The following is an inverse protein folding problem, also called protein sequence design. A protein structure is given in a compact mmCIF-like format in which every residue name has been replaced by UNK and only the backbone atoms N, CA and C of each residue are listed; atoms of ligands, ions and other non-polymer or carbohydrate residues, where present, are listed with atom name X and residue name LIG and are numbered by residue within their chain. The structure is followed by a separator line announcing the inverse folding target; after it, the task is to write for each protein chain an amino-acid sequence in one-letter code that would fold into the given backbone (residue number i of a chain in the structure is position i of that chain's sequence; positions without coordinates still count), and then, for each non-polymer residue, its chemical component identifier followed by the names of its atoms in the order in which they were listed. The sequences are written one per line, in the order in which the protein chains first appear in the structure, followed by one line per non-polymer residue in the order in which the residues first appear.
data_IF_596905247423
#
_entry.id   IF_596905247423
#
_cell.length_a   1.000
_cell.length_b   1.000
_cell.length_c   1.000
_cell.angle_alpha   90.00
_cell.angle_beta   90.00
_cell.angle_gamma   90.00
#
_symmetry.space_group_name_H-M   'P 1'
#
loop_
_entity.id
_entity.type
_entity.pdbx_description
1 polymer ?
#
# COMPACT_ATOMS: atom_id res chain seq x y z
N UNK A 1 -29.79 33.24 88.06
CA UNK A 1 -28.59 33.92 87.18
C UNK A 1 -27.57 32.93 87.19
N UNK A 2 -26.87 32.45 88.58
CA UNK A 2 -25.43 31.50 87.78
C UNK A 2 -26.11 30.19 87.55
N UNK A 3 -26.89 28.84 87.11
CA UNK A 3 -27.27 28.23 86.77
C UNK A 3 -27.14 28.76 84.86
N UNK A 4 -27.57 29.70 84.79
CA UNK A 4 -27.93 30.06 82.92
C UNK A 4 -26.07 30.43 82.39
N UNK A 5 -25.45 31.02 83.65
CA UNK A 5 -24.24 31.55 83.55
C UNK A 5 -23.07 30.21 83.06
N UNK A 6 -23.33 29.30 84.00
CA UNK A 6 -22.83 27.73 83.80
C UNK A 6 -23.34 27.08 82.65
N UNK A 7 -24.70 27.26 82.54
CA UNK A 7 -24.59 26.33 80.91
C UNK A 7 -24.31 27.11 79.72
N UNK A 8 -24.28 28.71 79.66
CA UNK A 8 -23.59 28.99 78.79
C UNK A 8 -22.13 28.89 78.42
N UNK A 9 -21.32 28.90 79.80
CA UNK A 9 -20.06 28.26 79.81
C UNK A 9 -19.68 27.14 79.46
N UNK A 10 -20.11 26.13 79.70
CA UNK A 10 -20.45 24.60 79.18
C UNK A 10 -20.70 24.60 77.71
N UNK A 11 -21.69 25.32 77.25
CA UNK A 11 -21.86 25.51 76.04
C UNK A 11 -20.74 26.11 75.04
N UNK A 12 -20.26 26.95 76.09
CA UNK A 12 -19.39 28.08 74.88
C UNK A 12 -17.79 26.76 74.97
N UNK A 13 -17.19 26.71 75.99
CA UNK A 13 -16.59 25.47 76.17
C UNK A 13 -16.96 24.16 75.31
N UNK A 14 -18.02 23.34 74.91
CA UNK A 14 -17.98 22.57 73.91
C UNK A 14 -18.14 22.79 72.27
N UNK A 15 -18.41 23.87 71.81
CA UNK A 15 -18.08 25.03 70.80
C UNK A 15 -16.69 25.10 70.81
N UNK A 16 -16.02 25.32 71.40
CA UNK A 16 -14.92 26.12 71.49
C UNK A 16 -13.70 24.52 70.89
N UNK A 17 -14.19 23.47 71.38
CA UNK A 17 -13.45 22.16 71.60
C UNK A 17 -13.36 21.69 70.13
N UNK A 18 -15.07 21.59 69.52
CA UNK A 18 -15.09 21.34 68.33
C UNK A 18 -14.60 22.38 67.63
N UNK A 19 -14.61 23.18 67.83
CA UNK A 19 -13.94 24.67 66.74
C UNK A 19 -12.18 24.08 66.32
N UNK A 20 -11.35 23.63 67.55
CA UNK A 20 -10.41 23.09 67.73
C UNK A 20 -9.84 21.86 66.74
N UNK A 21 -11.07 21.29 67.32
CA UNK A 21 -11.05 19.92 66.50
C UNK A 21 -10.86 20.29 64.61
N UNK A 22 -11.98 20.86 64.23
CA UNK A 22 -12.43 20.54 63.24
C UNK A 22 -10.88 21.82 62.64
N UNK A 23 -10.36 22.93 63.26
CA UNK A 23 -9.60 23.62 62.73
C UNK A 23 -8.12 22.13 62.41
N UNK A 24 -7.62 21.55 63.51
CA UNK A 24 -7.04 20.77 63.19
C UNK A 24 -7.15 20.01 61.83
N UNK A 25 -8.50 19.32 61.45
CA UNK A 25 -8.88 18.50 60.32
C UNK A 25 -8.73 19.09 59.12
N UNK A 26 -9.06 20.68 59.18
CA UNK A 26 -8.62 21.44 58.05
C UNK A 26 -6.90 21.62 58.04
N UNK A 27 -6.56 21.99 58.98
CA UNK A 27 -4.89 21.76 58.96
C UNK A 27 -4.20 20.47 57.92
N UNK A 28 -4.59 19.44 58.92
CA UNK A 28 -4.48 17.98 58.13
C UNK A 28 -4.86 18.00 56.54
N UNK A 29 -5.31 18.72 56.15
CA UNK A 29 -6.34 18.29 54.68
C UNK A 29 -5.52 19.24 53.96
N UNK A 30 -5.35 20.38 54.02
CA UNK A 30 -4.41 21.34 53.57
C UNK A 30 -3.06 21.37 53.16
N UNK A 31 -2.50 20.48 54.18
CA UNK A 31 -1.16 19.86 54.22
C UNK A 31 -0.90 18.81 53.29
N UNK A 32 -2.14 17.40 53.48
CA UNK A 32 -2.08 16.82 51.86
C UNK A 32 -2.81 17.32 51.21
N UNK A 33 -3.33 18.58 50.72
CA UNK A 33 -3.64 18.75 49.47
C UNK A 33 -2.44 19.76 49.00
N UNK A 34 -1.89 20.45 49.77
CA UNK A 34 -0.50 21.01 48.83
C UNK A 34 0.63 19.74 48.42
N UNK A 35 1.07 18.94 49.23
CA UNK A 35 1.62 17.67 48.95
C UNK A 35 0.94 17.13 47.47
N UNK A 36 -0.37 16.88 47.59
CA UNK A 36 -0.52 16.46 46.27
C UNK A 36 -0.62 17.51 45.07
N UNK A 37 -0.19 18.81 45.69
CA UNK A 37 -0.18 19.60 44.25
C UNK A 37 1.04 19.90 43.92
N UNK A 38 1.51 19.58 44.88
CA UNK A 38 3.32 19.30 44.50
C UNK A 38 3.90 17.96 43.32
N UNK A 39 3.67 17.16 43.96
CA UNK A 39 3.41 15.59 43.36
C UNK A 39 2.81 15.73 42.00
N UNK A 40 1.71 15.90 41.54
CA UNK A 40 0.48 16.53 40.61
C UNK A 40 1.32 17.71 39.40
N UNK A 41 2.27 18.99 40.17
CA UNK A 41 2.60 19.56 39.41
C UNK A 41 4.42 18.99 38.89
N UNK A 42 5.00 18.44 39.84
CA UNK A 42 6.00 17.11 39.02
C UNK A 42 5.49 16.20 38.25
N UNK A 43 4.92 15.36 38.24
CA UNK A 43 4.17 15.02 37.59
C UNK A 43 3.97 15.20 36.24
N UNK A 44 3.13 16.36 35.99
CA UNK A 44 2.80 17.45 34.98
C UNK A 44 4.45 17.74 34.00
N UNK A 45 5.13 18.29 35.16
CA UNK A 45 6.70 18.49 34.35
C UNK A 45 7.26 17.80 33.59
N UNK A 46 6.85 16.35 34.45
CA UNK A 46 7.82 14.78 33.42
C UNK A 46 6.82 14.87 32.38
N UNK A 47 5.88 14.51 32.67
CA UNK A 47 5.09 14.29 31.16
C UNK A 47 5.32 15.14 29.90
N UNK A 48 4.91 16.32 30.61
CA UNK A 48 6.19 17.63 28.86
C UNK A 48 7.05 17.49 28.78
N UNK A 49 7.82 16.72 29.05
CA UNK A 49 9.24 16.33 29.19
C UNK A 49 9.47 14.95 28.57
N UNK A 50 8.47 14.33 28.41
CA UNK A 50 8.69 12.71 27.97
C UNK A 50 7.79 13.32 26.67
N UNK A 51 6.90 14.08 26.42
CA UNK A 51 5.83 14.39 24.86
C UNK A 51 7.19 14.91 24.31
N UNK A 52 7.50 16.17 24.91
CA UNK A 52 8.70 16.52 24.01
C UNK A 52 9.67 15.80 23.38
N UNK A 53 10.11 14.80 24.20
CA UNK A 53 10.68 13.67 23.58
C UNK A 53 10.55 12.88 22.24
N UNK A 54 9.08 12.28 22.63
CA UNK A 54 8.91 11.51 21.61
C UNK A 54 8.04 12.21 20.46
N UNK A 55 7.93 13.98 20.56
CA UNK A 55 7.59 14.67 19.55
C UNK A 55 8.96 14.50 18.39
N UNK A 56 10.14 15.09 19.42
CA UNK A 56 11.43 14.94 18.51
C UNK A 56 11.81 13.39 17.77
N UNK A 57 11.35 12.04 18.57
CA UNK A 57 12.26 10.96 18.01
C UNK A 57 10.85 10.94 16.28
N UNK A 58 9.63 11.21 16.80
CA UNK A 58 9.03 11.11 15.71
C UNK A 58 8.88 11.72 14.54
N UNK A 59 9.34 13.31 14.80
CA UNK A 59 9.87 13.97 14.04
C UNK A 59 11.16 13.20 13.13
N UNK A 60 12.02 12.63 13.62
CA UNK A 60 13.25 12.28 13.17
C UNK A 60 13.34 11.00 12.20
N UNK A 61 12.48 10.04 12.77
CA UNK A 61 11.56 8.97 12.32
C UNK A 61 11.09 8.98 10.77
N UNK A 62 10.26 10.12 10.92
CA UNK A 62 8.98 10.50 9.69
C UNK A 62 10.09 11.37 8.75
N UNK A 63 11.39 12.14 9.25
CA UNK A 63 12.13 12.48 8.14
C UNK A 63 13.11 11.74 7.74
N UNK A 64 13.70 10.41 8.42
CA UNK A 64 14.33 9.53 7.48
C UNK A 64 13.09 8.25 6.70
N UNK A 65 11.77 8.04 7.29
CA UNK A 65 10.79 7.30 6.15
C UNK A 65 10.55 8.27 4.56
N UNK A 66 10.76 9.52 4.94
CA UNK A 66 10.46 10.56 4.03
C UNK A 66 11.57 10.82 3.24
N UNK A 67 12.79 10.06 3.60
CA UNK A 67 14.11 10.32 2.67
C UNK A 67 14.25 8.66 2.36
N UNK A 68 13.80 7.71 2.87
CA UNK A 68 13.31 6.44 2.38
C UNK A 68 12.13 6.45 0.73
N UNK A 69 11.52 7.32 0.99
CA UNK A 69 10.13 7.81 -0.44
C UNK A 69 11.08 8.29 -1.15
N UNK A 70 12.30 9.00 -0.94
CA UNK A 70 12.54 10.03 -1.86
C UNK A 70 13.90 8.86 -2.83
N UNK A 71 14.50 7.51 -2.53
CA UNK A 71 14.96 6.40 -2.74
C UNK A 71 14.09 5.63 -3.67
N UNK A 72 12.96 4.99 -2.66
CA UNK A 72 11.47 4.30 -3.95
C UNK A 72 11.23 5.08 -5.08
N UNK A 73 10.72 6.41 -4.81
CA UNK A 73 10.83 7.31 -6.21
C UNK A 73 11.88 7.08 -6.90
N UNK A 74 12.33 7.11 -7.00
CA UNK A 74 13.88 7.02 -7.85
C UNK A 74 14.11 5.44 -8.39
N UNK A 75 13.63 4.61 -8.17
CA UNK A 75 13.44 3.67 -8.49
C UNK A 75 12.41 2.85 -9.18
N UNK A 76 11.09 3.78 -9.53
CA UNK A 76 9.84 3.31 -10.21
C UNK A 76 9.88 4.32 -11.58
N UNK A 77 9.77 3.36 -12.51
CA UNK A 77 9.63 3.51 -13.98
C UNK A 77 8.79 5.27 -13.72
N UNK A 78 8.97 6.69 -14.53
CA UNK A 78 8.62 7.22 -14.82
C UNK A 78 7.29 7.49 -15.45
N UNK A 79 5.86 7.43 -14.78
CA UNK A 79 4.53 7.33 -15.81
C UNK A 79 4.96 7.73 -17.38
N UNK A 80 5.84 9.07 -17.74
CA UNK A 80 5.53 9.43 -19.01
C UNK A 80 6.56 8.50 -20.22
N UNK A 81 7.65 7.20 -19.29
CA UNK A 81 8.27 6.31 -20.08
C UNK A 81 7.10 5.61 -20.74
N UNK A 82 6.04 4.93 -20.12
CA UNK A 82 4.70 4.11 -20.25
C UNK A 82 4.10 4.95 -21.16
N UNK A 83 3.70 6.51 -20.75
CA UNK A 83 3.11 7.41 -21.85
C UNK A 83 3.25 7.55 -23.10
N UNK A 84 4.58 7.46 -23.46
CA UNK A 84 5.87 7.72 -24.97
C UNK A 84 5.35 6.64 -25.66
N UNK A 85 4.93 5.29 -25.07
CA UNK A 85 4.56 3.85 -26.10
C UNK A 85 3.59 3.45 -26.17
N UNK A 86 2.59 3.74 -24.74
CA UNK A 86 1.30 3.50 -24.55
C UNK A 86 0.40 4.93 -24.28
N UNK A 87 -0.99 4.96 -24.79
CA UNK A 87 -2.15 5.77 -24.34
C UNK A 87 -2.53 4.86 -22.88
N UNK A 88 -1.95 5.76 -21.68
CA UNK A 88 -1.78 4.56 -20.44
C UNK A 88 -2.46 5.71 -19.33
N UNK A 89 -2.42 5.14 -18.34
CA UNK A 89 -2.64 5.88 -16.91
C UNK A 89 -2.00 5.07 -16.29
N UNK A 90 -1.08 5.44 -15.02
CA UNK A 90 -1.02 4.43 -13.97
C UNK A 90 -1.76 5.60 -12.50
N UNK A 91 -2.07 4.55 -11.76
CA UNK A 91 -2.49 5.58 -10.29
C UNK A 91 -1.64 4.34 -9.33
N UNK A 92 -1.32 5.70 -8.51
CA UNK A 92 -0.52 5.02 -7.55
C UNK A 92 -0.25 5.42 -6.17
N UNK A 93 -1.43 4.62 -5.06
CA UNK A 93 -1.67 5.12 -3.92
C UNK A 93 -1.09 4.74 -2.87
N UNK A 94 0.07 4.82 -2.27
CA UNK A 94 0.39 4.12 -0.97
C UNK A 94 -0.37 4.66 0.20
N UNK A 95 -1.00 3.46 1.10
CA UNK A 95 -1.56 3.72 2.31
C UNK A 95 -0.44 4.44 3.40
N UNK A 96 0.63 4.21 3.06
CA UNK A 96 1.39 4.82 4.00
C UNK A 96 2.53 5.71 3.63
N UNK A 97 3.65 6.57 4.27
CA UNK A 97 4.39 7.37 3.50
C UNK A 97 5.38 6.57 2.14
N UNK A 98 5.86 5.34 2.39
CA UNK A 98 6.46 4.42 1.23
C UNK A 98 5.39 3.53 1.40
N UNK A 99 5.46 2.87 0.33
CA UNK A 99 4.64 1.70 -0.61
C UNK A 99 5.52 -0.08 -0.51
N UNK A 100 4.38 -0.84 -0.23
CA UNK A 100 5.03 -1.80 -0.70
C UNK A 100 4.35 -2.41 -1.92
N UNK A 101 3.67 -1.71 -2.43
CA UNK A 101 3.10 -1.95 -4.08
C UNK A 101 4.28 -1.63 -4.46
N UNK A 102 4.45 -1.61 -6.05
CA UNK A 102 5.64 -1.01 -7.37
C UNK A 102 4.72 -1.35 -8.34
N UNK A 103 4.91 -0.61 -9.62
CA UNK A 103 5.22 -0.93 -11.07
C UNK A 103 6.57 -1.50 -11.48
N UNK A 104 6.73 -1.67 -12.37
CA UNK A 104 8.05 -1.90 -13.20
C UNK A 104 7.86 -1.84 -14.40
N UNK A 105 8.51 -1.07 -15.40
CA UNK A 105 8.20 -1.13 -16.64
C UNK A 105 9.89 -1.77 -17.35
N UNK A 106 10.28 -2.16 -18.49
CA UNK A 106 11.38 -2.19 -19.27
C UNK A 106 11.04 -2.21 -20.26
N UNK A 107 11.35 -1.27 -21.58
CA UNK A 107 11.51 -1.61 -22.62
C UNK A 107 12.79 -1.50 -23.45
N UNK A 108 12.76 -2.70 -24.24
CA UNK A 108 14.02 -3.61 -24.67
C UNK A 108 14.04 -2.49 -26.11
N UNK A 109 13.38 -2.17 -26.35
CA UNK A 109 13.84 -1.07 -28.42
C UNK A 109 13.27 -2.19 -29.02
N UNK A 110 14.13 -2.38 -30.17
CA UNK A 110 13.60 -2.88 -31.15
C UNK A 110 14.68 -4.09 -31.45
N UNK A 111 14.34 -5.38 -31.77
CA UNK A 111 15.20 -6.40 -32.25
C UNK A 111 15.69 -6.14 -34.10
N UNK A 112 16.20 -7.48 -34.27
CA UNK A 112 16.62 -7.27 -35.86
C UNK A 112 16.28 -7.55 -36.83
N UNK A 113 14.53 -8.02 -36.31
CA UNK A 113 13.50 -7.78 -37.43
C UNK A 113 12.82 -6.36 -36.86
N UNK A 114 13.42 -6.05 -36.35
CA UNK A 114 12.04 -4.44 -35.88
C UNK A 114 11.16 -4.50 -35.16
N UNK A 115 11.21 -6.04 -34.38
CA UNK A 115 9.74 -6.14 -32.86
C UNK A 115 10.36 -5.54 -32.15
N UNK A 116 9.28 -4.69 -31.39
CA UNK A 116 9.43 -3.84 -30.17
C UNK A 116 8.86 -4.73 -28.69
N UNK A 117 9.82 -4.93 -28.34
CA UNK A 117 9.48 -6.35 -26.74
C UNK A 117 9.72 -4.73 -25.70
N UNK A 118 8.35 -4.72 -24.71
CA UNK A 118 8.22 -4.29 -23.86
C UNK A 118 7.95 -5.20 -22.54
N UNK A 119 8.26 -4.74 -21.37
CA UNK A 119 7.91 -5.54 -20.41
C UNK A 119 6.75 -4.36 -19.33
N UNK A 120 5.88 -4.89 -18.74
CA UNK A 120 5.26 -3.96 -17.66
C UNK A 120 4.58 -4.98 -16.18
N UNK A 121 4.78 -4.49 -15.07
CA UNK A 121 4.20 -5.55 -14.31
C UNK A 121 3.71 -4.28 -13.31
N UNK A 122 2.76 -4.85 -12.08
CA UNK A 122 1.80 -4.23 -11.27
C UNK A 122 2.50 -5.46 -9.84
N UNK A 123 2.90 -5.30 -8.81
CA UNK A 123 3.58 -6.08 -7.87
C UNK A 123 2.98 -5.54 -6.38
N UNK A 124 2.89 -6.60 -5.69
CA UNK A 124 2.19 -6.41 -4.16
C UNK A 124 2.88 -6.76 -3.28
N UNK A 125 4.40 -6.31 -2.80
CA UNK A 125 4.59 -7.08 -1.55
C UNK A 125 4.37 -7.34 -0.43
N UNK A 126 4.36 -8.19 0.42
CA UNK A 126 3.56 -8.77 1.81
C UNK A 126 4.13 -7.79 2.66
N UNK A 127 3.07 -7.14 3.15
CA UNK A 127 3.12 -5.44 4.33
C UNK A 127 3.24 -4.46 3.50
N UNK A 128 2.74 -3.47 3.92
CA UNK A 128 2.94 -1.98 4.02
C UNK A 128 4.06 -1.08 4.37
N UNK A 129 3.89 -0.33 4.10
CA UNK A 129 5.06 1.35 4.55
C UNK A 129 6.67 0.39 4.70
N UNK A 130 7.17 0.81 5.91
CA UNK A 130 8.62 0.26 5.65
C UNK A 130 9.25 -1.12 5.30
N UNK A 131 8.44 -1.64 5.73
CA UNK A 131 9.18 -3.40 5.48
C UNK A 131 8.80 -3.99 3.77
N UNK A 132 7.46 -3.20 3.42
CA UNK A 132 7.10 -3.69 2.13
C UNK A 132 7.79 -2.65 1.03
N UNK A 133 8.16 -1.56 1.59
CA UNK A 133 9.13 -0.65 0.85
C UNK A 133 10.84 -1.40 0.78
N UNK A 134 11.26 -1.71 1.43
CA UNK A 134 12.32 -2.77 1.10
C UNK A 134 12.19 -4.00 0.16
N UNK A 135 10.99 -4.10 0.37
CA UNK A 135 10.54 -5.59 -0.77
C UNK A 135 10.49 -5.23 -2.07
N UNK A 136 9.35 -4.27 -1.99
CA UNK A 136 9.69 -3.32 -3.18
C UNK A 136 10.85 -2.69 -4.51
N UNK A 137 11.81 -2.12 -3.35
CA UNK A 137 12.92 -1.68 -4.16
C UNK A 137 13.77 -3.27 -4.66
N UNK A 138 14.19 -4.78 -3.73
CA UNK A 138 14.66 -5.81 -3.83
C UNK A 138 13.54 -6.20 -5.51
N UNK A 139 12.79 -6.17 -4.97
CA UNK A 139 11.89 -6.79 -6.77
C UNK A 139 12.18 -6.33 -7.75
N UNK A 140 12.24 -5.02 -7.48
CA UNK A 140 12.38 -3.87 -8.91
C UNK A 140 13.82 -4.21 -9.21
N UNK A 141 14.63 -4.64 -8.77
CA UNK A 141 16.02 -4.83 -8.77
C UNK A 141 16.07 -6.25 -9.47
N UNK A 142 15.44 -7.20 -8.69
CA UNK A 142 15.23 -8.28 -9.52
C UNK A 142 14.90 -8.57 -10.70
N UNK A 143 13.94 -8.01 -11.27
CA UNK A 143 13.14 -8.01 -12.12
C UNK A 143 13.74 -7.58 -13.45
N UNK A 144 14.66 -6.16 -12.96
CA UNK A 144 15.73 -5.49 -13.32
C UNK A 144 17.38 -5.94 -14.47
N UNK A 145 17.52 -7.28 -13.24
CA UNK A 145 18.55 -7.84 -13.36
C UNK A 145 18.25 -9.12 -14.09
N UNK A 146 17.02 -9.80 -13.97
CA UNK A 146 16.47 -10.91 -14.78
C UNK A 146 16.04 -10.59 -15.79
N UNK A 147 15.50 -9.52 -16.46
CA UNK A 147 14.82 -9.15 -17.66
C UNK A 147 15.92 -8.11 -18.19
N UNK A 148 16.39 -7.59 -18.51
CA UNK A 148 17.83 -6.41 -18.57
C UNK A 148 19.21 -7.42 -18.62
N UNK A 149 19.46 -7.94 -17.84
CA UNK A 149 20.51 -8.58 -17.95
C UNK A 149 20.96 -9.72 -18.18
N UNK A 150 20.04 -10.73 -17.42
CA UNK A 150 20.48 -11.81 -17.84
C UNK A 150 19.24 -12.35 -18.72
N UNK A 151 18.39 -11.11 -19.64
CA UNK A 151 17.84 -11.35 -20.71
C UNK A 151 16.92 -12.45 -21.18
N UNK A 152 16.54 -13.24 -19.65
CA UNK A 152 15.52 -13.74 -19.79
C UNK A 152 14.11 -13.40 -20.27
N UNK A 153 13.01 -14.14 -21.24
CA UNK A 153 12.36 -13.38 -21.84
C UNK A 153 11.02 -14.08 -21.80
N UNK A 154 10.43 -15.15 -21.07
CA UNK A 154 9.63 -15.66 -21.21
C UNK A 154 8.91 -15.33 -19.76
N UNK A 155 7.96 -14.94 -19.44
CA UNK A 155 7.19 -14.46 -18.25
C UNK A 155 7.06 -15.41 -17.10
N UNK A 156 6.53 -16.63 -17.67
CA UNK A 156 6.50 -17.88 -16.69
C UNK A 156 7.91 -18.43 -15.84
N UNK A 157 9.09 -18.15 -16.94
CA UNK A 157 10.83 -18.15 -15.94
C UNK A 157 10.71 -17.04 -15.43
N UNK A 158 10.50 -16.26 -16.13
CA UNK A 158 10.72 -14.85 -15.42
C UNK A 158 10.55 -14.95 -13.83
N UNK A 159 9.03 -15.13 -13.53
CA UNK A 159 8.42 -15.84 -12.15
C UNK A 159 8.77 -16.64 -11.45
N UNK A 160 9.46 -17.78 -12.02
CA UNK A 160 10.03 -18.69 -11.29
C UNK A 160 11.66 -18.15 -10.58
N UNK A 161 12.31 -17.33 -11.73
CA UNK A 161 13.41 -16.87 -11.00
C UNK A 161 13.45 -15.56 -10.09
N UNK A 162 12.44 -14.71 -9.84
CA UNK A 162 11.74 -14.14 -9.05
C UNK A 162 11.77 -14.70 -7.58
N UNK A 163 10.96 -15.75 -7.63
CA UNK A 163 10.41 -16.96 -6.69
C UNK A 163 11.85 -17.34 -5.87
N UNK A 164 12.86 -18.60 -6.75
CA UNK A 164 13.96 -18.57 -5.85
C UNK A 164 14.91 -17.84 -5.34
N UNK A 165 14.75 -16.56 -6.72
CA UNK A 165 16.25 -15.45 -5.54
C UNK A 165 15.32 -14.80 -4.58
N UNK A 166 14.15 -14.83 -4.37
CA UNK A 166 13.60 -14.22 -3.24
C UNK A 166 13.96 -15.06 -1.76
N UNK A 167 13.32 -15.86 -2.24
CA UNK A 167 13.44 -17.01 -1.20
C UNK A 167 15.36 -17.09 -0.48
N UNK A 168 16.16 -16.95 -1.79
CA UNK A 168 17.39 -16.86 -1.42
C UNK A 168 17.59 -15.59 -0.86
N UNK A 169 17.47 -14.40 -1.39
CA UNK A 169 17.31 -12.97 -0.25
C UNK A 169 17.40 -13.21 0.88
N UNK A 170 15.92 -13.81 1.07
CA UNK A 170 15.40 -13.59 2.42
C UNK A 170 15.57 -15.18 3.36
N UNK A 171 16.47 -15.77 2.70
CA UNK A 171 16.95 -17.18 3.73
C UNK A 171 15.34 -17.39 4.26
N UNK A 172 14.76 -17.48 3.30
CA UNK A 172 13.62 -18.63 3.90
C UNK A 172 13.39 -19.94 4.10
N UNK A 173 14.45 -20.60 3.41
CA UNK A 173 14.54 -22.17 3.60
C UNK A 173 15.52 -22.18 4.88
N UNK A 174 15.75 -21.13 5.77
CA UNK A 174 16.16 -21.55 6.85
C UNK A 174 16.04 -20.24 7.99
N UNK A 175 14.72 -19.69 7.54
CA UNK A 175 14.10 -18.68 8.94
C UNK A 175 12.72 -19.02 8.36
N UNK A 176 12.27 -18.14 9.62
CA UNK A 176 10.46 -18.62 9.41
C UNK A 176 10.02 -17.19 8.84
N UNK A 177 10.80 -16.72 8.02
CA UNK A 177 10.33 -15.73 6.39
C UNK A 177 9.13 -16.42 5.99
N UNK A 178 7.88 -15.48 5.46
CA UNK A 178 7.05 -15.37 4.92
C UNK A 178 6.66 -14.16 3.49
N UNK A 179 7.42 -13.80 3.84
CA UNK A 179 7.47 -12.83 2.79
C UNK A 179 7.13 -12.90 1.83
N UNK A 180 6.67 -12.35 0.07
CA UNK A 180 6.35 -13.00 -0.84
C UNK A 180 6.03 -11.42 -1.74
N UNK A 181 6.06 -11.85 -2.78
CA UNK A 181 5.34 -10.98 -3.82
C UNK A 181 4.26 -11.30 -4.58
N UNK A 182 3.22 -11.27 -4.83
CA UNK A 182 2.09 -11.14 -5.72
C UNK A 182 2.15 -10.36 -6.84
N UNK A 183 2.31 -11.02 -7.93
CA UNK A 183 3.10 -10.54 -9.34
C UNK A 183 2.23 -10.47 -10.83
N UNK A 184 1.55 -9.40 -10.89
CA UNK A 184 1.14 -9.39 -12.59
C UNK A 184 2.04 -9.09 -13.42
N UNK A 185 2.30 -9.74 -14.75
CA UNK A 185 3.55 -9.54 -15.17
C UNK A 185 3.14 -9.60 -16.89
N UNK A 186 3.45 -8.74 -17.58
CA UNK A 186 3.18 -8.72 -19.17
C UNK A 186 4.23 -8.44 -19.98
N UNK A 187 4.58 -9.37 -20.96
CA UNK A 187 5.46 -8.94 -22.16
C UNK A 187 4.70 -8.63 -23.06
N UNK A 188 4.65 -7.39 -23.80
CA UNK A 188 4.10 -7.06 -24.80
C UNK A 188 5.41 -6.54 -26.47
N UNK A 189 4.67 -7.70 -27.28
CA UNK A 189 5.11 -7.72 -28.71
C UNK A 189 4.94 -7.01 -29.47
N UNK A 190 5.32 -5.56 -30.10
CA UNK A 190 4.25 -5.40 -31.48
C UNK A 190 5.47 -5.51 -32.38
N UNK A 191 5.21 -6.18 -33.44
CA UNK A 191 5.67 -7.01 -35.09
C UNK A 191 6.15 -5.17 -35.88
N UNK A 192 6.90 -5.39 -36.59
CA UNK A 192 6.91 -4.59 -37.72
C UNK A 192 6.45 -4.74 -38.64
N UNK A 193 5.28 -4.07 -38.97
CA UNK A 193 4.59 -4.45 -39.98
C UNK A 193 4.68 -3.35 -41.33
N UNK A 194 4.66 -3.16 -42.58
CA UNK A 194 4.59 -2.52 -43.04
C UNK A 194 3.01 -1.54 -43.27
N UNK A 195 2.39 -1.77 -42.33
CA UNK A 195 0.60 -1.15 -42.28
C UNK A 195 0.57 -0.97 -41.03
N UNK A 196 0.32 0.15 -40.97
CA UNK A 196 0.40 0.69 -39.52
C UNK A 196 -1.59 -0.06 -38.35
N UNK A 197 -2.13 0.12 -39.52
CA UNK A 197 -3.80 -0.67 -39.14
C UNK A 197 -3.98 -1.72 -38.91
N UNK A 198 -2.98 -3.14 -39.51
CA UNK A 198 -3.55 -4.12 -39.24
C UNK A 198 -2.06 -4.33 -38.29
N UNK A 199 -1.45 -3.93 -37.10
CA UNK A 199 -0.63 -4.58 -36.12
C UNK A 199 -0.79 -5.32 -35.17
N UNK A 200 -0.85 -6.40 -35.52
CA UNK A 200 -0.52 -7.60 -34.33
C UNK A 200 0.19 -7.15 -33.51
N UNK A 201 -0.49 -7.29 -32.36
CA UNK A 201 -0.17 -7.09 -30.55
C UNK A 201 0.20 -9.00 -29.98
N UNK A 202 1.73 -9.28 -29.78
CA UNK A 202 1.40 -10.65 -29.08
C UNK A 202 1.85 -9.77 -27.24
N UNK A 203 0.77 -10.34 -26.74
CA UNK A 203 0.79 -10.56 -25.18
C UNK A 203 1.23 -11.92 -24.87
N UNK A 204 2.10 -11.91 -23.59
CA UNK A 204 2.33 -12.92 -22.82
C UNK A 204 2.07 -12.45 -21.42
N UNK A 205 1.34 -13.43 -20.75
CA UNK A 205 0.93 -12.53 -19.15
C UNK A 205 0.94 -14.03 -18.28
N UNK A 206 2.04 -13.80 -17.45
CA UNK A 206 2.22 -14.49 -16.13
C UNK A 206 1.75 -14.09 -14.73
N UNK A 207 0.77 -14.16 -13.37
CA UNK A 207 0.37 -14.22 -12.55
C UNK A 207 0.85 -14.86 -11.15
N UNK A 208 1.51 -14.52 -10.30
CA UNK A 208 1.41 -14.81 -9.20
C UNK A 208 0.10 -14.29 -8.12
N UNK A 209 -0.84 -15.01 -8.44
CA UNK A 209 -2.29 -14.43 -7.61
C UNK A 209 -2.79 -13.36 -8.18
N UNK A 210 -2.06 -12.28 -8.98
CA UNK A 210 -2.97 -11.53 -9.79
C UNK A 210 -3.41 -11.81 -11.06
N UNK A 211 -4.51 -11.24 -11.23
CA UNK A 211 -5.22 -11.25 -13.06
C UNK A 211 -4.78 -10.22 -13.38
N UNK A 212 -5.30 -10.63 -14.99
CA UNK A 212 -4.83 -9.41 -16.11
C UNK A 212 -6.45 -9.51 -16.56
N UNK A 213 -6.76 -8.04 -16.30
CA UNK A 213 -7.81 -7.69 -17.01
C UNK A 213 -7.90 -7.06 -18.87
N UNK A 214 -8.32 -7.79 -19.48
CA UNK A 214 -8.52 -7.50 -20.78
C UNK A 214 -9.96 -7.09 -21.64
N UNK A 215 -9.65 -5.72 -22.15
CA UNK A 215 -10.76 -5.31 -22.84
C UNK A 215 -10.55 -5.26 -24.14
N UNK A 216 -10.94 -6.16 -24.87
CA UNK A 216 -11.04 -5.84 -26.57
C UNK A 216 -12.13 -4.98 -26.50
N UNK A 217 -12.18 -4.38 -28.38
CA UNK A 217 -13.15 -3.37 -28.72
C UNK A 217 -14.42 -3.90 -28.99
N UNK A 218 -15.56 -3.49 -28.43
CA UNK A 218 -16.66 -3.87 -28.71
C UNK A 218 -17.33 -5.11 -27.57
N UNK A 219 -16.33 -6.18 -26.88
CA UNK A 219 -16.43 -6.77 -26.32
C UNK A 219 -16.39 -6.34 -24.83
N UNK A 220 -17.24 -7.72 -23.73
CA UNK A 220 -17.29 -7.46 -22.14
C UNK A 220 -15.51 -7.93 -21.70
N UNK A 221 -14.96 -7.42 -20.78
CA UNK A 221 -14.27 -7.28 -19.92
C UNK A 221 -13.79 -9.25 -19.61
N UNK A 222 -12.77 -9.62 -20.06
CA UNK A 222 -12.10 -10.90 -19.84
C UNK A 222 -11.21 -11.08 -18.66
N UNK A 223 -11.15 -11.47 -17.86
CA UNK A 223 -10.18 -12.07 -16.84
C UNK A 223 -9.19 -12.71 -17.16
N UNK A 224 -8.20 -12.92 -16.81
CA UNK A 224 -7.07 -13.73 -17.48
C UNK A 224 -6.27 -13.62 -16.02
N UNK A 225 -7.00 -15.48 -15.21
CA UNK A 225 -6.67 -15.47 -14.16
C UNK A 225 -5.02 -15.88 -13.62
N UNK A 226 -4.36 -15.48 -12.79
CA UNK A 226 -3.08 -15.79 -12.45
C UNK A 226 -3.30 -17.29 -11.57
N UNK A 227 -2.25 -17.98 -11.63
CA UNK A 227 -2.03 -18.82 -10.67
C UNK A 227 -2.09 -18.88 -8.99
N UNK A 228 -2.37 -19.63 -8.17
CA UNK A 228 -2.70 -19.38 -6.53
C UNK A 228 -1.89 -19.20 -6.36
N UNK A 229 0.18 -18.97 -6.25
CA UNK A 229 0.92 -19.00 -5.83
C UNK A 229 1.54 -17.52 -5.53
N UNK A 230 2.35 -16.90 -4.84
CA UNK A 230 2.99 -16.05 -4.69
C UNK A 230 4.33 -16.48 -5.12
N UNK A 231 5.04 -15.41 -5.38
CA UNK A 231 6.49 -15.89 -5.46
C UNK A 231 6.96 -15.15 -4.05
N UNK A 232 7.99 -16.21 -3.48
CA UNK A 232 8.91 -15.97 -2.47
C UNK A 232 7.66 -16.46 -1.47
N UNK A 233 7.66 -16.48 -0.12
CA UNK A 233 7.24 -16.90 1.28
C UNK A 233 6.27 -18.28 0.93
N UNK A 234 4.86 -18.47 1.99
CA UNK A 234 5.09 -19.78 2.20
C UNK A 234 5.11 -21.33 1.87
N UNK A 235 4.66 -21.97 1.68
CA UNK A 235 5.10 -23.32 1.02
C UNK A 235 5.86 -23.48 -0.11
N UNK A 236 6.94 -24.06 -0.95
CA UNK A 236 7.47 -24.21 -1.78
C UNK A 236 6.18 -24.95 -2.51
N UNK A 237 5.83 -24.44 -4.06
CA UNK A 237 4.90 -25.02 -4.75
C UNK A 237 5.86 -25.40 -5.88
N UNK A 238 5.76 -26.93 -6.28
CA UNK A 238 6.65 -27.33 -7.55
C UNK A 238 6.24 -27.40 -8.96
N UNK A 239 4.50 -26.63 -8.58
CA UNK A 239 4.02 -26.27 -10.42
C UNK A 239 4.32 -25.46 -10.69
N UNK A 240 5.01 -25.31 -11.57
CA UNK A 240 5.68 -23.81 -12.33
C UNK A 240 4.86 -22.72 -12.57
N UNK A 241 5.10 -21.61 -13.12
CA UNK A 241 4.13 -20.43 -13.34
C UNK A 241 3.19 -20.58 -14.37
N UNK A 242 2.39 -20.82 -14.62
CA UNK A 242 1.27 -20.45 -16.33
C UNK A 242 2.06 -19.18 -17.22
N UNK A 243 1.92 -19.62 -18.22
CA UNK A 243 2.18 -18.71 -19.48
C UNK A 243 0.63 -18.07 -20.28
N UNK A 244 -0.10 -17.45 -20.64
CA UNK A 244 -0.33 -17.42 -21.51
C UNK A 244 -0.56 -16.43 -22.06
N UNK A 245 -0.72 -16.72 -23.63
CA UNK A 245 -0.30 -16.50 -24.97
C UNK A 245 -1.29 -15.44 -25.64
N UNK A 246 -1.55 -14.19 -25.79
CA UNK A 246 -2.72 -14.03 -26.32
C UNK A 246 -2.14 -12.49 -27.69
N UNK A 247 -3.21 -12.92 -28.30
CA UNK A 247 -2.99 -12.14 -30.04
C UNK A 247 -3.72 -11.28 -29.95
N UNK A 248 -3.49 -9.38 -30.14
CA UNK A 248 -4.34 -8.64 -29.71
C UNK A 248 -4.40 -7.56 -30.76
N UNK A 249 -5.23 -6.93 -30.64
CA UNK A 249 -5.22 -5.59 -31.96
C UNK A 249 -5.03 -4.28 -31.48
N UNK A 250 -4.52 -3.13 -32.25
CA UNK A 250 -4.57 -1.78 -31.44
C UNK A 250 -6.05 -1.37 -31.17
N UNK A 251 -6.40 -0.57 -30.10
CA UNK A 251 -7.00 -0.23 -29.47
C UNK A 251 -7.38 -1.19 -28.20
N UNK A 252 -7.16 -2.47 -28.64
CA UNK A 252 -7.22 -3.28 -27.06
C UNK A 252 -6.61 -2.62 -25.59
N UNK A 253 -7.50 -3.08 -24.44
CA UNK A 253 -6.80 -2.28 -23.20
C UNK A 253 -6.60 -3.71 -22.36
N UNK A 254 -5.63 -3.42 -21.70
CA UNK A 254 -5.26 -4.36 -20.41
C UNK A 254 -5.29 -3.16 -19.20
N UNK A 255 -5.06 -3.83 -17.73
CA UNK A 255 -5.44 -3.20 -17.33
C UNK A 255 -4.95 -4.29 -15.62
N UNK A 256 -3.15 -3.80 -15.47
CA UNK A 256 -2.59 -4.76 -13.94
C UNK A 256 -3.24 -4.42 -13.09
N UNK A 257 -2.96 -4.67 -11.35
CA UNK A 257 -3.64 -4.40 -10.64
C UNK A 257 -3.25 -5.28 -9.66
N UNK A 258 -2.74 -4.59 -7.92
CA UNK A 258 -2.51 -4.95 -7.20
C UNK A 258 -4.01 -5.14 -5.93
N UNK A 259 -4.37 -6.03 -5.01
CA UNK A 259 -5.59 -6.06 -4.77
C UNK A 259 -6.01 -4.89 -3.74
N UNK A 260 -5.61 -3.74 -3.37
CA UNK A 260 -5.57 -3.13 -2.78
C UNK A 260 -6.84 -2.03 -3.37
N UNK A 261 -7.10 -1.84 -4.12
CA UNK A 261 -8.17 -1.67 -4.92
C UNK A 261 -9.43 -2.49 -4.78
N UNK A 262 -9.13 -3.58 -5.15
CA UNK A 262 -10.59 -4.73 -4.79
C UNK A 262 -10.52 -5.07 -2.98
N UNK A 263 -9.69 -4.93 -2.32
CA UNK A 263 -9.98 -4.88 -1.12
C UNK A 263 -10.21 -3.27 -0.22
N UNK A 264 -10.30 -2.32 -0.83
CA UNK A 264 -11.20 -1.06 -0.60
C UNK A 264 -12.38 -1.32 0.27
N UNK A 265 -12.57 -1.24 1.42
CA UNK A 265 -13.89 -0.69 2.03
C UNK A 265 -14.90 0.39 1.94
N UNK A 266 -16.06 0.09 1.68
CA UNK A 266 -17.39 1.18 1.82
C UNK A 266 -17.39 1.24 3.66
N UNK A 267 -17.92 2.26 3.65
CA UNK A 267 -18.66 2.98 5.23
C UNK A 267 -19.13 1.23 5.46
N UNK A 268 -19.85 0.96 4.80
CA UNK A 268 -20.52 -0.08 4.99
C UNK A 268 -19.73 -1.76 5.26
N UNK A 269 -18.39 -1.59 5.49
CA UNK A 269 -17.70 -2.53 5.17
C UNK A 269 -17.63 -3.59 4.02
N UNK A 270 -18.20 -3.29 3.20
CA UNK A 270 -18.24 -3.86 2.22
C UNK A 270 -16.96 -3.80 1.41
N UNK A 271 -16.17 -4.85 0.78
CA UNK A 271 -14.95 -4.73 -0.15
C UNK A 271 -15.39 -4.16 -1.99
N UNK A 272 -14.48 -3.37 -2.53
CA UNK A 272 -14.79 -2.98 -3.57
C UNK A 272 -15.07 -4.44 -4.75
N UNK A 273 -14.16 -5.31 -4.74
CA UNK A 273 -14.19 -6.20 -5.15
C UNK A 273 -13.95 -6.37 -6.73
N UNK A 274 -13.51 -7.08 -7.45
CA UNK A 274 -12.98 -7.35 -9.16
C UNK A 274 -14.61 -7.10 -9.93
N UNK A 275 -15.64 -7.49 -9.00
CA UNK A 275 -16.73 -7.36 -10.14
C UNK A 275 -16.60 -6.14 -10.62
N UNK A 276 -16.91 -5.22 -9.33
CA UNK A 276 -17.30 -3.67 -9.29
C UNK A 276 -16.17 -3.03 -10.24
N UNK A 277 -14.88 -3.34 -10.56
CA UNK A 277 -13.78 -2.77 -11.57
C UNK A 277 -14.34 -3.32 -13.21
N UNK A 278 -14.61 -4.68 -13.24
CA UNK A 278 -15.04 -4.98 -14.02
C UNK A 278 -16.04 -4.22 -14.84
N UNK A 279 -17.54 -4.32 -14.20
CA UNK A 279 -18.17 -2.67 -14.18
C UNK A 279 -18.30 -1.66 -14.54
N UNK A 280 -17.27 -1.17 -13.94
CA UNK A 280 -16.09 0.31 -14.39
C UNK A 280 -16.06 -0.05 -15.65
N UNK A 281 -14.83 -0.84 -15.65
CA UNK A 281 -14.31 -1.10 -17.01
C UNK A 281 -14.72 -1.47 -18.22
N UNK A 282 -16.41 -1.99 -18.04
CA UNK A 282 -17.34 -2.51 -19.20
C UNK A 282 -18.35 -0.65 -19.40
N UNK A 283 -18.00 -0.29 -18.57
CA UNK A 283 -19.18 0.88 -18.69
C UNK A 283 -18.15 2.17 -19.30
N UNK A 284 -16.55 2.39 -19.11
CA UNK A 284 -16.07 3.51 -19.04
C UNK A 284 -15.31 3.18 -20.25
N UNK A 285 -14.20 1.62 -20.12
CA UNK A 285 -13.05 1.10 -20.76
C UNK A 285 -12.92 1.56 -22.15
N UNK A 286 -13.82 2.10 -22.67
CA UNK A 286 -13.62 2.91 -23.87
C UNK A 286 -13.67 4.21 -24.60
N UNK A 287 -13.23 4.86 -23.33
CA UNK A 287 -12.79 6.24 -23.12
C UNK A 287 -11.76 6.63 -23.12
N UNK A 288 -11.42 7.36 -23.38
CA UNK A 288 -9.42 7.81 -23.40
C UNK A 288 -8.78 7.62 -21.76
N UNK A 289 -7.87 7.03 -22.35
CA UNK A 289 -7.30 6.67 -20.80
C UNK A 289 -6.99 7.65 -19.57
N UNK A 290 -6.36 8.57 -19.77
CA UNK A 290 -7.16 9.74 -18.90
C UNK A 290 -7.94 10.06 -18.46
N UNK A 291 -9.34 10.15 -18.67
CA UNK A 291 -10.99 10.05 -18.76
C UNK A 291 -10.85 8.82 -17.70
N UNK A 292 -10.78 7.69 -17.94
CA UNK A 292 -10.66 6.34 -17.52
C UNK A 292 -10.08 6.80 -15.88
N UNK A 293 -8.89 7.18 -15.55
CA UNK A 293 -8.09 7.09 -14.78
C UNK A 293 -8.91 8.12 -13.63
N UNK A 294 -9.48 9.56 -14.36
CA UNK A 294 -10.61 10.59 -13.25
C UNK A 294 -11.53 9.95 -13.13
N UNK A 295 -12.33 9.01 -13.84
CA UNK A 295 -13.27 8.40 -13.25
C UNK A 295 -13.32 7.46 -12.71
N UNK A 296 -12.06 6.68 -12.37
CA UNK A 296 -11.72 5.86 -11.24
C UNK A 296 -11.03 6.67 -10.24
N UNK A 297 -10.53 7.41 -10.19
CA UNK A 297 -10.18 7.84 -9.00
C UNK A 297 -11.27 8.88 -8.54
N UNK A 298 -12.27 9.04 -8.71
CA UNK A 298 -13.62 9.74 -8.19
C UNK A 298 -14.63 8.49 -7.44
N UNK A 299 -14.21 7.04 -8.65
CA UNK A 299 -15.24 6.30 -8.14
C UNK A 299 -14.62 5.37 -6.63
N UNK A 300 -13.09 5.68 -6.38
CA UNK A 300 -12.74 5.07 -5.29
C UNK A 300 -13.12 6.04 -4.13
N UNK A 301 -13.09 6.95 -4.68
CA UNK A 301 -13.04 8.01 -3.64
C UNK A 301 -14.15 8.35 -3.40
N UNK A 302 -15.33 8.05 -4.16
CA UNK A 302 -16.81 7.98 -3.32
C UNK A 302 -17.27 6.88 -2.80
N UNK A 303 -16.77 5.80 -3.16
CA UNK A 303 -16.66 4.56 -2.56
C UNK A 303 -16.29 4.42 -1.52
N UNK A 304 -14.60 4.76 -1.15
CA UNK A 304 -14.19 5.04 0.31
C UNK A 304 -14.79 5.55 1.22
N UNK A 305 -15.54 6.87 0.47
CA UNK A 305 -16.24 8.21 1.67
C UNK A 305 -15.27 8.73 2.65
N UNK A 306 -15.32 8.45 3.86
CA UNK A 306 -15.05 8.70 4.90
C UNK A 306 -14.08 7.19 6.02
N UNK A 307 -14.40 6.43 5.02
CA UNK A 307 -13.25 5.11 5.24
C UNK A 307 -11.59 5.40 5.11
N UNK A 308 -10.53 4.95 5.93
CA UNK A 308 -9.07 4.97 5.57
C UNK A 308 -9.17 4.25 3.94
N UNK A 309 -8.07 4.73 3.63
CA UNK A 309 -7.05 3.61 2.93
C UNK A 309 -6.85 2.59 3.15
N UNK A 310 -7.19 0.97 2.74
CA UNK A 310 -7.03 -0.30 3.66
C UNK A 310 -5.73 -0.80 2.96
N UNK A 311 -4.88 -1.02 1.71
CA UNK A 311 -4.15 -1.15 1.80
C UNK A 311 -3.36 -0.08 0.45
N UNK A 312 -2.25 -0.24 0.05
CA UNK A 312 -1.75 0.10 -1.23
C UNK A 312 -2.27 0.21 -2.50
N UNK A 313 -2.67 0.99 -3.03
CA UNK A 313 -3.12 0.86 -4.64
C UNK A 313 -2.85 1.03 -5.82
N UNK A 314 -2.36 0.01 -6.51
CA UNK A 314 -1.76 0.45 -7.87
C UNK A 314 -2.56 0.06 -8.85
N UNK A 315 -3.00 0.71 -9.77
CA UNK A 315 -3.54 0.03 -10.93
C UNK A 315 -3.16 1.06 -12.15
N UNK A 316 -2.69 0.25 -13.84
CA UNK A 316 -1.81 0.47 -14.29
C UNK A 316 -2.84 -0.32 -15.66
N UNK A 317 -3.14 1.15 -16.31
CA UNK A 317 -4.07 0.87 -17.22
C UNK A 317 -3.23 1.51 -18.90
N UNK A 318 -3.29 0.16 -19.73
CA UNK A 318 -2.90 0.23 -21.32
C UNK A 318 -3.81 0.41 -22.25
N UNK A 319 -3.84 1.47 -23.08
CA UNK A 319 -4.27 0.80 -24.51
C UNK A 319 -3.40 0.69 -25.77
N UNK A 320 -2.97 -0.63 -26.51
CA UNK A 320 -2.22 -1.39 -26.98
C UNK A 320 -2.61 -0.91 -28.53
#
# INVERSE_FOLDING_TARGET
MIFLIYRAYRVKKRANRILREKNRIIQEQNRAISQQKEEIEAQRDQLRNVNREIERQHENITASIYYGLTIQQAILPHPKEIERIFESFVLFYPKDIVSGDFYWFSNLGQDRAGDKTIFIAAIDCTGHGVPGAFLSMIGSRMLSAIVNESKVRETDTILELVDQRLRHALNQPKSENVDGMDICLCKIIRKATQKEKDQRIYLSFSGAKRSLFLKRKGKEVEIIKGDRRTTGGGHFNPNPFSKHELSLHTGDRIYLTTDGLMDQHSPSRIRFRSIRFVQFLNQYGNLPMKEQQTRLEAELHDYRSTENQTDDITVIGLKL
#
